data_IF_953854480881
#
_entry.id   IF_953854480881
#
_cell.length_a   1.000
_cell.length_b   1.000
_cell.length_c   1.000
_cell.angle_alpha   90.00
_cell.angle_beta   90.00
_cell.angle_gamma   90.00
#
_symmetry.space_group_name_H-M   'P 1'
#
loop_
_entity.id
_entity.type
_entity.pdbx_description
1 polymer ?
#
# COMPACT_ATOMS: atom_id res chain seq x y z
N UNK A 1 -22.56 -20.94 6.60
CA UNK A 1 -23.06 -19.60 6.36
C UNK A 1 -21.79 -18.16 6.68
N UNK A 2 -21.49 -18.04 5.89
CA UNK A 2 -20.25 -16.32 5.88
C UNK A 2 -21.30 -15.17 6.60
N UNK A 3 -20.81 -15.13 7.90
CA UNK A 3 -20.98 -13.64 8.73
C UNK A 3 -19.54 -13.25 9.40
N UNK A 4 -19.54 -12.00 9.66
CA UNK A 4 -18.63 -11.28 10.68
C UNK A 4 -18.71 -11.51 12.19
N UNK A 5 -17.60 -12.10 12.80
CA UNK A 5 -18.16 -12.31 13.92
C UNK A 5 -16.41 -12.79 14.59
N UNK A 6 -15.41 -11.71 14.86
CA UNK A 6 -14.07 -12.05 15.64
C UNK A 6 -14.19 -12.91 16.17
N UNK A 7 -14.92 -13.13 17.29
CA UNK A 7 -14.77 -13.97 18.52
C UNK A 7 -15.38 -15.38 17.66
N UNK A 8 -16.21 -15.64 17.21
CA UNK A 8 -16.52 -17.44 16.34
C UNK A 8 -15.91 -17.24 15.27
N UNK A 9 -15.74 -16.61 14.59
CA UNK A 9 -15.59 -16.73 12.95
C UNK A 9 -14.33 -16.16 12.46
N UNK A 10 -13.46 -16.26 13.24
CA UNK A 10 -12.26 -15.27 12.74
C UNK A 10 -11.54 -15.47 11.62
N UNK A 11 -11.35 -16.49 11.11
CA UNK A 11 -10.80 -16.68 9.67
C UNK A 11 -11.87 -15.76 8.48
N UNK A 12 -12.88 -16.59 8.49
CA UNK A 12 -13.98 -15.89 7.55
C UNK A 12 -14.16 -14.58 7.80
N UNK A 13 -14.21 -13.90 9.13
CA UNK A 13 -13.95 -12.41 9.70
C UNK A 13 -12.98 -11.16 8.63
N UNK A 14 -11.71 -12.36 8.57
CA UNK A 14 -10.48 -11.68 7.77
C UNK A 14 -10.85 -11.81 6.62
N UNK A 15 -11.22 -13.12 6.04
CA UNK A 15 -11.63 -13.18 4.53
C UNK A 15 -12.65 -11.64 3.81
N UNK A 16 -13.50 -11.80 4.95
CA UNK A 16 -14.63 -10.62 4.19
C UNK A 16 -13.98 -9.27 4.85
N UNK A 17 -12.77 -8.94 5.92
CA UNK A 17 -12.14 -7.59 5.78
C UNK A 17 -11.45 -7.43 4.49
N UNK A 18 -10.30 -8.54 4.07
CA UNK A 18 -9.53 -8.53 2.74
C UNK A 18 -10.45 -8.30 1.57
N UNK A 19 -11.94 -8.86 1.46
CA UNK A 19 -12.74 -8.78 0.41
C UNK A 19 -13.18 -7.16 0.40
N UNK A 20 -13.41 -6.89 1.38
CA UNK A 20 -13.52 -5.18 2.02
C UNK A 20 -12.84 -4.22 1.09
N UNK A 21 -11.65 -4.24 1.58
CA UNK A 21 -10.69 -3.43 1.25
C UNK A 21 -10.09 -3.51 -0.34
N UNK A 22 -10.09 -4.98 -0.48
CA UNK A 22 -9.76 -4.84 -1.93
C UNK A 22 -10.96 -4.19 -3.12
N UNK A 23 -12.04 -4.35 -2.84
CA UNK A 23 -13.27 -4.38 -3.12
C UNK A 23 -14.36 -2.99 -2.89
N UNK A 24 -14.00 -2.57 -2.04
CA UNK A 24 -14.84 -1.08 -1.32
C UNK A 24 -16.20 -1.63 -1.29
N UNK A 25 -16.68 -2.50 -1.06
CA UNK A 25 -17.71 -3.27 -0.67
C UNK A 25 -18.16 -3.30 0.70
N UNK A 26 -18.67 -2.82 1.49
CA UNK A 26 -18.76 -2.98 3.45
C UNK A 26 -19.06 -4.61 3.84
N UNK A 27 -18.97 -4.73 4.96
CA UNK A 27 -19.26 -6.16 5.53
C UNK A 27 -20.94 -6.44 5.31
N UNK A 28 -21.55 -5.96 5.73
CA UNK A 28 -23.18 -6.22 5.52
C UNK A 28 -23.57 -6.56 4.16
N UNK A 29 -22.88 -5.48 3.07
CA UNK A 29 -23.08 -6.30 1.47
C UNK A 29 -22.40 -7.55 1.27
N UNK A 30 -21.01 -7.64 1.67
CA UNK A 30 -20.29 -9.13 1.81
C UNK A 30 -21.32 -10.38 2.05
N UNK A 31 -21.98 -10.06 3.25
CA UNK A 31 -22.65 -10.81 4.09
C UNK A 31 -24.01 -11.31 3.27
N UNK A 32 -24.60 -10.12 2.72
CA UNK A 32 -25.85 -10.12 1.60
C UNK A 32 -25.62 -11.34 0.29
N UNK A 33 -24.27 -10.90 -0.06
CA UNK A 33 -23.69 -11.22 -1.12
C UNK A 33 -23.35 -12.80 -1.01
N UNK A 34 -23.37 -13.41 0.28
CA UNK A 34 -23.02 -14.65 0.51
C UNK A 34 -23.82 -15.31 0.86
N UNK A 35 -24.91 -14.87 1.17
CA UNK A 35 -26.15 -15.57 1.58
C UNK A 35 -26.42 -16.60 1.06
N UNK A 36 -26.68 -18.06 2.00
CA UNK A 36 -26.52 -19.43 0.76
C UNK A 36 -25.65 -19.61 0.22
N UNK A 37 -24.41 -19.08 0.54
CA UNK A 37 -22.95 -19.14 -0.05
C UNK A 37 -22.11 -20.31 1.11
N UNK A 38 -21.25 -21.01 0.54
CA UNK A 38 -20.29 -21.86 1.20
C UNK A 38 -18.99 -21.13 1.33
N UNK A 39 -18.29 -21.92 2.37
CA UNK A 39 -16.21 -20.49 2.40
C UNK A 39 -15.87 -20.93 1.07
N UNK A 40 -16.11 -22.06 0.20
CA UNK A 40 -15.13 -22.10 -0.99
C UNK A 40 -15.39 -20.76 -1.81
N UNK A 41 -16.79 -20.41 -1.79
CA UNK A 41 -16.62 -19.33 -2.82
C UNK A 41 -16.26 -18.06 -2.06
N UNK A 42 -16.48 -17.23 -0.77
CA UNK A 42 -15.78 -16.77 -0.10
C UNK A 42 -14.23 -16.66 -0.94
N UNK A 43 -13.82 -17.73 -0.48
CA UNK A 43 -12.16 -18.17 -0.93
C UNK A 43 -11.85 -17.92 -2.45
N UNK A 44 -12.72 -18.38 -2.79
CA UNK A 44 -12.55 -17.85 -4.80
C UNK A 44 -12.39 -16.81 -4.60
N UNK A 45 -13.65 -15.92 -4.41
CA UNK A 45 -13.89 -14.70 -5.03
C UNK A 45 -12.52 -13.53 -4.38
N UNK A 46 -12.33 -13.82 -2.77
CA UNK A 46 -10.87 -13.04 -2.28
C UNK A 46 -9.82 -13.20 -3.01
N UNK A 47 -9.71 -14.74 -3.49
CA UNK A 47 -8.44 -15.25 -4.54
C UNK A 47 -8.20 -14.60 -5.72
N UNK A 48 -9.34 -14.37 -6.41
CA UNK A 48 -9.29 -13.35 -7.51
C UNK A 48 -9.62 -11.62 -7.54
N UNK A 49 -10.01 -11.36 -6.66
CA UNK A 49 -9.55 -9.98 -5.90
C UNK A 49 -8.42 -9.43 -5.71
N UNK A 50 -8.33 -10.52 -4.88
CA UNK A 50 -6.27 -9.88 -4.59
C UNK A 50 -5.64 -10.27 -5.76
N UNK A 51 -5.67 -11.29 -6.34
CA UNK A 51 -5.00 -11.53 -7.57
C UNK A 51 -4.86 -10.45 -8.38
N UNK A 52 -5.80 -10.44 -9.37
CA UNK A 52 -6.12 -8.96 -9.73
C UNK A 52 -5.33 -7.93 -9.30
N UNK A 53 -5.93 -7.44 -7.98
CA UNK A 53 -4.97 -5.90 -7.83
C UNK A 53 -3.68 -6.36 -7.79
N UNK A 54 -3.34 -7.59 -7.18
CA UNK A 54 -1.62 -7.49 -6.81
C UNK A 54 -0.66 -8.23 -8.30
N UNK A 55 -1.89 -8.14 -9.55
CA UNK A 55 -1.58 -8.13 -10.97
C UNK A 55 -0.77 -7.17 -11.49
N UNK A 56 -2.01 -6.00 -11.28
CA UNK A 56 -2.20 -4.73 -12.02
C UNK A 56 -0.84 -3.71 -11.40
N UNK A 57 -0.51 -4.21 -9.70
CA UNK A 57 0.54 -4.00 -8.80
C UNK A 57 1.95 -4.40 -9.52
N UNK A 58 2.15 -5.47 -9.68
CA UNK A 58 3.23 -5.61 -10.22
C UNK A 58 3.53 -5.52 -11.45
N UNK A 59 2.63 -5.44 -12.57
CA UNK A 59 2.91 -4.85 -14.03
C UNK A 59 3.51 -3.52 -13.89
N UNK A 60 2.84 -2.37 -13.28
CA UNK A 60 3.96 -1.48 -12.72
C UNK A 60 5.05 -1.07 -11.73
N UNK A 61 5.28 -2.49 -11.01
CA UNK A 61 6.45 -2.45 -10.27
C UNK A 61 6.93 -2.69 -11.33
N UNK A 62 7.37 -3.74 -12.50
CA UNK A 62 8.10 -4.37 -13.04
C UNK A 62 8.43 -3.43 -14.07
N UNK A 63 7.24 -2.62 -14.54
CA UNK A 63 7.69 -1.11 -15.34
C UNK A 63 8.47 -0.70 -14.96
N UNK A 64 8.58 0.31 -13.91
CA UNK A 64 9.61 0.84 -13.50
C UNK A 64 10.71 0.48 -12.58
N UNK A 65 10.73 -0.82 -12.49
CA UNK A 65 11.70 -1.22 -11.89
C UNK A 65 12.90 -1.49 -12.72
N UNK A 66 12.56 -2.13 -14.22
CA UNK A 66 13.00 -2.38 -14.99
C UNK A 66 13.73 -1.56 -15.86
N UNK A 67 13.20 -0.01 -16.26
CA UNK A 67 13.79 1.32 -16.16
C UNK A 67 14.35 2.13 -15.67
N UNK A 68 15.88 1.60 -15.94
CA UNK A 68 17.28 2.19 -15.00
C UNK A 68 16.67 3.63 -14.82
N UNK A 69 16.71 4.32 -16.08
CA UNK A 69 16.67 5.84 -16.67
C UNK A 69 15.96 6.63 -15.90
N UNK A 70 14.99 6.00 -15.61
CA UNK A 70 13.54 6.84 -14.99
C UNK A 70 14.02 6.59 -13.72
N UNK A 71 14.85 5.44 -13.13
CA UNK A 71 14.84 5.51 -11.58
C UNK A 71 16.01 6.70 -11.30
N UNK A 72 16.81 6.46 -11.89
CA UNK A 72 17.76 7.20 -11.63
C UNK A 72 17.41 8.83 -11.89
N UNK A 73 16.48 9.38 -12.79
CA UNK A 73 15.74 10.05 -13.03
C UNK A 73 15.45 10.48 -11.31
N UNK A 74 14.75 9.65 -11.13
CA UNK A 74 13.44 9.84 -9.85
C UNK A 74 14.80 10.19 -8.48
N UNK A 75 15.42 9.65 -8.64
CA UNK A 75 16.45 9.21 -7.48
C UNK A 75 17.38 11.10 -7.47
N UNK A 76 17.39 11.76 -8.95
CA UNK A 76 18.45 12.52 -8.71
C UNK A 76 17.14 13.96 -7.93
N UNK A 77 15.84 13.47 -8.71
CA UNK A 77 15.16 15.02 -8.18
C UNK A 77 14.73 14.71 -6.56
N UNK A 78 14.49 13.40 -6.55
CA UNK A 78 14.39 13.74 -4.69
C UNK A 78 15.54 14.21 -3.99
N UNK A 79 16.93 13.46 -4.59
CA UNK A 79 17.89 14.07 -4.42
C UNK A 79 17.71 15.48 -3.92
N UNK A 80 17.64 16.28 -5.02
CA UNK A 80 18.00 17.58 -5.11
C UNK A 80 16.43 18.33 -4.19
N UNK A 81 15.54 17.78 -4.13
CA UNK A 81 14.65 18.55 -3.49
C UNK A 81 14.87 18.43 -2.10
N UNK A 82 15.33 17.02 -1.46
CA UNK A 82 15.63 16.49 -0.25
C UNK A 82 16.86 17.59 0.34
N UNK A 83 17.85 17.68 -0.38
CA UNK A 83 19.18 18.35 -0.02
C UNK A 83 18.91 19.98 0.20
N UNK A 84 18.38 20.42 -1.10
CA UNK A 84 17.53 22.01 -1.03
C UNK A 84 17.04 22.37 0.62
N UNK A 85 15.66 21.38 0.99
CA UNK A 85 15.58 21.53 2.30
C UNK A 85 16.44 21.40 3.51
N UNK A 86 17.16 20.43 3.76
CA UNK A 86 18.35 19.84 4.52
C UNK A 86 19.25 20.60 4.77
N UNK A 87 19.61 21.58 3.88
CA UNK A 87 20.79 22.22 3.73
C UNK A 87 20.59 23.48 4.59
N UNK A 88 19.05 24.05 4.38
CA UNK A 88 18.65 25.22 5.32
C UNK A 88 18.67 24.46 6.92
N UNK A 89 18.32 23.71 7.61
CA UNK A 89 18.34 23.15 8.45
C UNK A 89 19.80 22.75 9.14
N UNK A 90 20.99 22.57 7.99
CA UNK A 90 21.95 21.87 8.43
C UNK A 90 22.65 23.66 8.26
N UNK A 91 22.72 24.26 7.53
CA UNK A 91 23.19 25.96 8.11
C UNK A 91 22.83 26.44 9.36
N UNK A 92 21.69 26.27 9.51
CA UNK A 92 21.21 27.02 11.13
C UNK A 92 21.86 26.01 12.08
N UNK A 93 22.09 25.10 12.29
CA UNK A 93 22.59 24.12 12.58
C UNK A 93 24.05 24.68 13.05
N UNK A 94 24.88 24.81 12.00
CA UNK A 94 26.80 24.89 11.98
C UNK A 94 26.74 26.75 12.65
N UNK A 95 25.36 27.71 11.90
CA UNK A 95 25.74 28.60 12.44
C UNK A 95 25.38 28.97 13.78
N UNK A 96 24.71 27.70 14.17
CA UNK A 96 24.21 27.99 16.10
C UNK A 96 25.46 27.42 16.57
N UNK A 97 26.15 26.40 16.42
CA UNK A 97 27.41 25.48 16.84
C UNK A 97 28.80 26.68 16.70
N UNK A 98 28.78 27.63 15.88
CA UNK A 98 30.14 28.77 16.12
C UNK A 98 30.98 28.08 14.43
N UNK A 99 30.51 26.97 13.60
CA UNK A 99 31.41 26.85 12.51
C UNK A 99 31.38 27.46 11.69
N UNK A 100 32.75 27.82 10.99
CA UNK A 100 32.96 28.67 9.80
C UNK A 100 32.06 28.49 8.77
N UNK A 101 31.21 28.95 8.06
CA UNK A 101 30.28 27.98 6.93
C UNK A 101 31.22 28.02 5.82
N UNK A 102 31.35 27.16 5.13
CA UNK A 102 31.41 26.69 3.52
C UNK A 102 31.18 27.87 2.75
N UNK A 103 32.85 28.09 2.13
CA UNK A 103 32.54 29.38 1.11
C UNK A 103 32.00 29.20 0.32
#
# INVERSE_FOLDING_TARGET
>A
MVRYDLKEKAGVSNLLDILSAVTGKTIPELEQHFEGKMYGHLKGEVAEAVSGMLIDLQERYHRFRNDEAFLNQVMKDGAEKASARASQTLKAVYEAIGFVAKP
#
